data_IF_893456825054
#
_entry.id   IF_893456825054
#
_cell.length_a   1.000
_cell.length_b   1.000
_cell.length_c   1.000
_cell.angle_alpha   90.00
_cell.angle_beta   90.00
_cell.angle_gamma   90.00
#
_symmetry.space_group_name_H-M   'P 1'
#
loop_
_entity.id
_entity.type
_entity.pdbx_description
1 polymer ?
#
# COMPACT_ATOMS: atom_id res chain seq x y z
N UNK A 1 -16.57 9.42 -1.59
CA UNK A 1 -15.87 9.11 -2.90
C UNK A 1 -14.42 9.70 -2.03
N UNK A 2 -13.45 8.45 -2.64
CA UNK A 2 -12.46 8.26 -2.03
C UNK A 2 -11.19 9.44 -2.39
N UNK A 3 -10.46 10.22 -2.19
CA UNK A 3 -9.59 10.84 -1.56
C UNK A 3 -8.20 10.71 -2.59
N UNK A 4 -8.12 11.11 -3.66
CA UNK A 4 -6.58 10.56 -4.43
C UNK A 4 -5.79 11.51 -4.26
N UNK A 5 -4.19 11.42 -4.09
CA UNK A 5 -3.34 12.39 -4.00
C UNK A 5 -2.13 11.52 -4.57
N UNK A 6 -1.61 12.47 -5.62
CA UNK A 6 -0.49 11.86 -6.58
C UNK A 6 0.93 12.35 -5.42
N UNK A 7 1.68 11.70 -5.01
CA UNK A 7 3.01 12.11 -4.40
C UNK A 7 4.12 13.08 -5.18
N UNK A 8 3.79 14.53 -4.70
CA UNK A 8 4.98 15.08 -5.67
C UNK A 8 6.12 14.75 -6.03
N UNK A 9 6.81 14.68 -6.68
CA UNK A 9 7.93 13.99 -7.30
C UNK A 9 9.26 14.32 -6.51
N UNK A 10 9.19 15.30 -5.63
CA UNK A 10 10.14 15.98 -4.71
C UNK A 10 9.80 15.12 -3.42
N UNK A 11 8.58 15.30 -2.73
CA UNK A 11 8.14 14.41 -1.69
C UNK A 11 8.40 12.86 -1.88
N UNK A 12 8.56 12.65 -3.17
CA UNK A 12 8.38 10.78 -3.31
C UNK A 12 9.85 10.61 -3.14
N UNK A 13 10.60 11.36 -3.99
CA UNK A 13 12.25 10.99 -3.98
C UNK A 13 12.72 11.36 -2.44
N UNK A 14 12.02 12.28 -1.66
CA UNK A 14 12.81 12.18 -0.16
C UNK A 14 12.38 11.02 0.79
N UNK A 15 11.08 10.31 0.29
CA UNK A 15 10.78 9.12 0.60
C UNK A 15 11.36 7.99 0.16
N UNK A 16 12.04 8.16 -0.66
CA UNK A 16 12.82 6.58 -1.50
C UNK A 16 13.70 6.46 -0.98
N UNK A 17 14.87 8.18 -0.86
CA UNK A 17 15.76 8.05 -0.08
C UNK A 17 16.05 7.74 1.43
N UNK A 18 15.12 7.31 2.18
CA UNK A 18 14.98 6.97 3.41
C UNK A 18 14.35 6.31 3.33
N UNK A 19 13.96 5.26 2.51
CA UNK A 19 13.03 3.82 3.01
C UNK A 19 13.61 3.25 1.61
N UNK A 20 14.38 2.40 2.03
CA UNK A 20 15.47 1.47 0.77
C UNK A 20 14.60 0.44 0.82
N UNK A 21 13.77 -0.14 1.80
CA UNK A 21 12.96 -0.99 1.19
C UNK A 21 11.80 -1.19 0.39
N UNK A 22 11.41 0.17 0.43
CA UNK A 22 10.27 0.98 -0.73
C UNK A 22 10.79 0.53 -2.02
N UNK A 23 12.12 1.77 -1.59
CA UNK A 23 12.60 1.88 -3.03
C UNK A 23 13.37 0.32 -3.54
N UNK A 24 13.81 -0.25 -3.27
CA UNK A 24 14.01 -1.62 -3.79
C UNK A 24 12.60 -2.43 -4.35
N UNK A 25 11.86 -2.46 -3.64
CA UNK A 25 10.61 -2.70 -3.89
C UNK A 25 10.18 -1.89 -5.43
N UNK A 26 10.40 -0.99 -5.83
CA UNK A 26 9.82 0.13 -6.87
C UNK A 26 10.89 -0.64 -7.67
N UNK A 27 12.25 -0.01 -7.82
CA UNK A 27 13.38 -1.10 -8.62
C UNK A 27 12.95 -2.42 -9.43
N UNK A 28 12.82 -3.06 -8.79
CA UNK A 28 12.41 -4.50 -8.96
C UNK A 28 11.23 -4.70 -9.50
N UNK A 29 9.96 -3.90 -9.26
CA UNK A 29 8.73 -3.59 -10.00
C UNK A 29 9.04 -2.83 -11.05
N UNK A 30 10.10 -2.06 -11.80
CA UNK A 30 9.99 -1.03 -12.40
C UNK A 30 11.03 -1.97 -13.37
N UNK A 31 11.61 -3.39 -13.24
CA UNK A 31 12.36 -4.05 -14.03
C UNK A 31 11.65 -5.23 -14.68
N UNK A 32 9.99 -5.36 -14.14
CA UNK A 32 9.33 -6.60 -14.52
C UNK A 32 8.48 -5.76 -15.58
N UNK A 33 8.27 -6.02 -16.72
CA UNK A 33 7.69 -5.62 -17.95
C UNK A 33 6.21 -6.26 -18.23
N UNK A 34 5.76 -6.96 -16.90
CA UNK A 34 4.50 -7.40 -16.63
C UNK A 34 3.96 -7.17 -15.31
N UNK A 35 2.51 -6.97 -15.37
CA UNK A 35 1.80 -7.59 -14.10
C UNK A 35 2.36 -8.39 -13.15
N UNK A 36 2.74 -8.54 -11.73
CA UNK A 36 3.54 -9.43 -11.20
C UNK A 36 2.35 -10.53 -10.35
N UNK A 37 2.91 -11.37 -10.33
CA UNK A 37 1.86 -12.46 -9.15
C UNK A 37 1.64 -12.05 -8.34
N UNK A 38 0.75 -12.72 -7.01
CA UNK A 38 0.92 -12.75 -6.28
C UNK A 38 1.47 -13.04 -5.24
N UNK A 39 2.42 -14.23 -5.58
CA UNK A 39 3.42 -15.16 -5.00
C UNK A 39 4.66 -14.21 -5.19
N UNK A 40 5.42 -13.95 -6.04
CA UNK A 40 5.98 -13.07 -6.47
C UNK A 40 6.23 -11.47 -5.36
N UNK A 41 5.02 -11.17 -5.40
CA UNK A 41 4.97 -9.85 -4.52
C UNK A 41 5.01 -10.57 -2.46
N UNK A 42 3.86 -11.71 -2.11
CA UNK A 42 3.88 -12.00 -0.94
C UNK A 42 5.63 -11.91 -0.41
N UNK A 43 6.20 -12.94 -1.84
CA UNK A 43 7.75 -13.06 -1.61
C UNK A 43 8.50 -12.03 -1.36
N UNK A 44 7.96 -10.80 -2.38
CA UNK A 44 8.74 -9.24 -1.80
C UNK A 44 8.50 -8.76 -0.56
N UNK A 45 7.25 -8.46 -0.93
CA UNK A 45 6.58 -7.57 0.47
C UNK A 45 7.22 -8.48 1.94
N UNK A 46 7.21 -9.54 2.24
CA UNK A 46 7.19 -10.48 3.23
C UNK A 46 8.68 -9.81 4.49
N UNK A 47 9.75 -9.36 3.80
CA UNK A 47 10.82 -8.61 4.17
C UNK A 47 11.14 -7.63 4.39
N UNK A 48 9.84 -6.51 3.63
CA UNK A 48 10.19 -4.85 3.42
C UNK A 48 10.47 -4.31 4.47
N UNK A 49 11.49 -3.04 5.08
CA UNK A 49 11.64 -2.51 5.66
C UNK A 49 10.93 -0.94 5.70
N UNK A 50 10.10 -0.56 5.96
CA UNK A 50 9.25 0.81 6.10
C UNK A 50 9.72 1.64 6.86
N UNK A 51 10.34 2.58 6.61
CA UNK A 51 10.69 3.78 7.54
C UNK A 51 9.38 4.73 7.68
N UNK A 52 8.61 4.22 8.73
CA UNK A 52 7.57 5.06 9.13
C UNK A 52 7.55 6.18 9.26
N UNK A 53 8.53 6.87 9.66
CA UNK A 53 8.91 8.38 10.16
C UNK A 53 8.39 8.88 8.59
N UNK A 54 9.58 8.61 8.00
CA UNK A 54 9.23 9.25 6.38
C UNK A 54 8.51 9.04 5.75
N UNK A 55 7.84 7.87 5.91
CA UNK A 55 6.60 7.82 5.10
C UNK A 55 5.16 8.31 5.54
N UNK A 56 5.19 8.73 7.15
CA UNK A 56 4.45 9.78 7.55
C UNK A 56 4.79 11.32 7.51
N UNK A 57 5.67 11.69 7.04
CA UNK A 57 6.05 12.75 6.65
C UNK A 57 5.61 13.62 5.10
N UNK A 58 5.45 12.62 4.23
CA UNK A 58 5.04 12.47 2.79
C UNK A 58 3.85 12.35 2.82
N UNK A 59 3.34 11.74 3.56
CA UNK A 59 1.36 11.48 2.85
C UNK A 59 0.74 12.03 3.96
N UNK A 60 -0.88 12.48 3.39
CA UNK A 60 -1.30 13.23 4.00
C UNK A 60 -2.62 12.46 4.54
N UNK A 61 -3.94 12.86 4.58
CA UNK A 61 -4.74 12.20 5.20
C UNK A 61 -6.25 13.37 5.22
N UNK A 62 -7.27 12.74 4.71
CA UNK A 62 -8.62 13.22 4.40
C UNK A 62 -9.40 13.48 5.72
N UNK A 63 -10.07 14.50 5.59
CA UNK A 63 -11.38 14.63 7.23
C UNK A 63 -12.32 14.05 6.47
N UNK A 64 -12.58 13.80 5.95
CA UNK A 64 -14.41 12.67 5.76
C UNK A 64 -14.09 11.32 5.41
N UNK A 65 -13.34 10.80 4.27
CA UNK A 65 -12.52 9.54 3.75
C UNK A 65 -11.45 9.06 3.87
N UNK A 66 -11.25 7.98 3.89
CA UNK A 66 -9.37 7.84 3.67
C UNK A 66 -8.82 8.48 2.58
N UNK A 67 -7.93 8.64 2.54
CA UNK A 67 -7.41 9.14 1.22
C UNK A 67 -5.93 8.06 1.14
N UNK A 68 -5.94 8.22 -0.32
CA UNK A 68 -5.05 7.00 -0.78
C UNK A 68 -4.15 7.60 -1.81
N UNK A 69 -2.57 7.72 -1.10
CA UNK A 69 -1.43 9.03 -1.68
C UNK A 69 -0.88 7.64 -2.37
N UNK A 70 -0.83 8.21 -3.74
CA UNK A 70 -0.39 7.52 -4.89
C UNK A 70 1.27 7.52 -4.74
N UNK A 71 2.31 6.70 -4.73
CA UNK A 71 3.49 6.84 -4.66
C UNK A 71 4.20 7.10 -6.15
N UNK A 72 3.58 5.47 -6.66
CA UNK A 72 3.80 5.38 -8.06
C UNK A 72 3.13 5.01 -8.83
N UNK A 73 3.12 4.81 -10.34
CA UNK A 73 1.82 4.37 -11.15
C UNK A 73 2.95 4.02 -12.35
N UNK A 74 2.38 2.80 -13.19
CA UNK A 74 3.15 2.54 -14.39
C UNK A 74 2.05 1.69 -14.96
N UNK A 75 2.01 1.09 -16.15
CA UNK A 75 0.66 0.08 -17.06
C UNK A 75 1.01 -1.02 -16.15
N UNK A 76 1.99 -1.44 -14.93
CA UNK A 76 1.43 -2.63 -14.84
C UNK A 76 1.31 -2.57 -13.15
N UNK A 77 1.47 -1.72 -12.35
CA UNK A 77 1.09 -1.24 -10.86
C UNK A 77 0.79 -0.16 -10.53
N UNK A 78 0.52 -0.18 -9.49
CA UNK A 78 0.12 0.82 -8.70
C UNK A 78 0.95 0.92 -7.33
N UNK A 79 1.38 2.04 -7.09
CA UNK A 79 1.71 1.60 -5.43
C UNK A 79 1.35 2.55 -4.49
N UNK A 80 0.74 2.37 -3.56
CA UNK A 80 -0.33 3.50 -3.07
C UNK A 80 -0.04 3.26 -1.13
N UNK A 81 0.10 4.30 -0.54
CA UNK A 81 0.14 4.79 1.00
C UNK A 81 -1.19 4.83 0.97
N UNK A 82 -2.32 4.02 1.85
CA UNK A 82 -3.19 4.01 2.31
C UNK A 82 -3.54 5.13 3.76
N UNK A 83 -4.28 6.24 4.03
CA UNK A 83 -4.07 7.29 5.48
C UNK A 83 -5.35 7.05 5.72
N UNK A 84 -5.88 6.31 7.34
CA UNK A 84 -7.06 6.34 7.62
C UNK A 84 -7.01 6.75 8.79
N UNK A 85 -7.75 8.04 9.51
CA UNK A 85 -8.30 8.60 10.71
C UNK A 85 -8.95 7.89 11.42
N UNK A 86 -8.95 7.91 12.49
CA UNK A 86 -10.13 7.29 13.51
C UNK A 86 -11.04 7.35 13.00
N UNK A 87 -12.29 6.49 12.85
CA UNK A 87 -13.64 5.98 12.36
C UNK A 87 -13.74 5.78 10.83
N UNK A 88 -12.76 6.28 9.93
CA UNK A 88 -12.35 5.97 8.64
C UNK A 88 -12.35 4.67 8.37
N UNK A 89 -13.14 4.25 7.22
CA UNK A 89 -13.28 2.98 7.20
C UNK A 89 -13.23 2.69 5.23
N UNK A 90 -12.59 1.42 4.52
CA UNK A 90 -13.26 1.67 2.91
C UNK A 90 -14.14 0.67 2.78
N UNK A 91 -14.81 0.87 1.99
CA UNK A 91 -16.21 0.56 1.58
C UNK A 91 -16.10 -0.83 1.09
N UNK A 92 -16.98 -1.57 0.81
CA UNK A 92 -17.34 -2.90 0.32
C UNK A 92 -16.98 -2.48 -1.51
N UNK A 93 -15.58 -2.69 -1.83
CA UNK A 93 -15.44 -2.45 -3.44
C UNK A 93 -14.31 -4.03 -3.72
N UNK A 94 -14.77 -4.42 -4.96
CA UNK A 94 -13.64 -5.21 -5.71
C UNK A 94 -12.29 -4.47 -6.27
N UNK A 95 -11.57 -5.40 -6.85
CA UNK A 95 -10.04 -4.56 -6.93
C UNK A 95 -10.71 -4.89 -9.48
N UNK A 96 -11.52 -5.22 -9.69
CA UNK A 96 -11.95 -5.30 -11.23
C UNK A 96 -10.83 -5.93 -12.15
N UNK A 97 -10.57 -6.98 -11.61
CA UNK A 97 -9.25 -7.95 -12.32
C UNK A 97 -8.32 -7.84 -11.97
N UNK A 98 -7.62 -6.50 -11.20
CA UNK A 98 -6.35 -6.08 -10.65
C UNK A 98 -6.03 -7.67 -9.15
N UNK A 99 -4.57 -7.76 -8.63
CA UNK A 99 -4.17 -8.18 -8.35
C UNK A 99 -3.91 -7.04 -6.82
N UNK A 100 -3.96 -7.44 -5.61
CA UNK A 100 -4.10 -6.31 -4.39
C UNK A 100 -3.52 -7.12 -3.54
N UNK A 101 -2.36 -6.68 -2.97
CA UNK A 101 -1.30 -7.15 -2.18
C UNK A 101 -0.81 -6.00 -0.65
N UNK A 102 -0.95 -6.34 0.30
CA UNK A 102 -0.17 -5.74 1.18
C UNK A 102 0.79 -6.24 2.33
N UNK A 103 1.51 -5.46 2.58
CA UNK A 103 2.86 -6.03 3.48
C UNK A 103 2.09 -6.98 4.94
N UNK A 104 2.74 -8.01 5.24
CA UNK A 104 2.42 -8.73 6.34
C UNK A 104 2.25 -8.23 7.10
N UNK A 105 3.65 -6.85 7.45
CA UNK A 105 4.02 -5.79 8.49
C UNK A 105 2.92 -4.74 8.66
N UNK A 106 1.46 -4.72 8.27
CA UNK A 106 0.68 -3.49 8.20
C UNK A 106 0.53 -2.90 9.55
N UNK A 107 1.71 -2.40 10.12
CA UNK A 107 1.72 -1.19 11.06
C UNK A 107 0.79 0.12 10.65
N UNK A 108 -0.41 -0.38 12.04
CA UNK A 108 -1.32 1.04 12.02
C UNK A 108 -0.49 2.29 12.74
N UNK A 109 -0.35 3.46 11.78
CA UNK A 109 0.31 4.40 12.63
C UNK A 109 -0.35 4.61 13.92
N UNK A 110 -1.27 4.93 14.25
CA UNK A 110 -2.36 4.57 14.95
C UNK A 110 -3.15 3.60 15.57
N UNK A 111 -2.77 2.86 16.73
CA UNK A 111 -3.35 1.94 17.83
C UNK A 111 -3.46 0.78 16.97
N UNK A 112 -2.87 -0.31 18.19
CA UNK A 112 -2.99 -1.59 18.37
C UNK A 112 -4.22 -2.29 18.00
N UNK A 113 -4.66 -2.87 16.40
CA UNK A 113 -4.97 -3.94 16.41
C UNK A 113 -5.14 -4.49 15.13
N UNK A 114 -4.77 -6.18 15.37
CA UNK A 114 -4.19 -6.65 13.49
C UNK A 114 -5.34 -6.63 12.60
N UNK A 115 -5.49 -6.46 11.53
CA UNK A 115 -6.24 -6.57 10.59
C UNK A 115 -6.00 -8.14 9.73
N UNK A 116 -6.35 -9.36 10.34
CA UNK A 116 -6.15 -10.77 9.41
C UNK A 116 -7.53 -11.19 10.16
N UNK A 117 -8.60 -11.08 8.95
CA UNK A 117 -9.25 -12.45 8.97
C UNK A 117 -9.50 -13.20 7.54
N UNK A 118 -8.91 -14.52 7.49
CA UNK A 118 -9.13 -15.28 5.99
C UNK A 118 -10.32 -15.32 6.13
N UNK A 119 -10.26 -15.09 4.43
CA UNK A 119 -11.70 -15.52 3.91
C UNK A 119 -11.78 -17.02 3.43
N UNK A 120 -11.80 -18.16 4.80
CA UNK A 120 -12.40 -19.30 3.97
C UNK A 120 -12.83 -19.54 3.59
N UNK A 121 -12.85 -19.99 2.60
CA UNK A 121 -13.82 -20.78 1.81
C UNK A 121 -15.17 -21.71 2.58
N UNK A 122 -16.28 -21.72 2.20
CA UNK A 122 -17.68 -22.79 2.54
C UNK A 122 -17.17 -23.82 2.40
N UNK A 123 -17.98 -24.41 3.40
CA UNK A 123 -18.48 -26.02 3.37
C UNK A 123 -19.08 -25.83 5.09
N UNK A 124 -20.49 -26.21 4.76
CA UNK A 124 -21.36 -26.92 6.10
C UNK A 124 -21.86 -27.51 5.23
N UNK A 125 -21.96 -28.99 5.07
CA UNK A 125 -22.60 -30.01 4.71
C UNK A 125 -24.10 -29.76 4.70
#
# INVERSE_FOLDING_TARGET
>A
MVTQVDLEPLVRDELLSRCTGLSGLIEWLDEIDRRPGLDELDHRLRGISINLEALRNCIGSADVDYQRNFIKKSEFYELVANTWKPGQSTPIHDHVGSDCAFPHRLRRLHGDHPFARRAGSGRTD
#
